data_IF_338050003804
#
_entry.id   IF_338050003804
#
_cell.length_a   1.000
_cell.length_b   1.000
_cell.length_c   1.000
_cell.angle_alpha   90.00
_cell.angle_beta   90.00
_cell.angle_gamma   90.00
#
_symmetry.space_group_name_H-M   'P 1'
#
loop_
_entity.id
_entity.type
_entity.pdbx_description
1 polymer ?
#
# COMPACT_ATOMS: atom_id res chain seq x y z
N UNK A 1 7.86 17.28 -20.03
CA UNK A 1 7.95 15.40 -20.08
C UNK A 1 6.54 14.77 -19.78
N UNK A 2 5.73 14.93 -20.73
CA UNK A 2 4.49 14.01 -19.83
C UNK A 2 5.16 12.71 -19.72
N UNK A 3 4.25 11.84 -18.45
CA UNK A 3 4.15 10.26 -18.01
C UNK A 3 3.73 9.61 -19.07
N UNK A 4 4.62 8.47 -19.38
CA UNK A 4 3.93 7.51 -19.91
C UNK A 4 3.41 6.20 -18.85
N UNK A 5 1.90 6.10 -19.63
CA UNK A 5 1.32 5.40 -19.00
C UNK A 5 1.93 3.57 -18.93
N UNK A 6 2.01 3.54 -19.93
CA UNK A 6 2.67 1.65 -20.26
C UNK A 6 4.21 2.10 -19.87
N UNK A 7 4.74 2.60 -19.66
CA UNK A 7 5.97 2.82 -18.79
C UNK A 7 5.56 2.51 -17.36
N UNK A 8 5.02 3.53 -16.49
CA UNK A 8 4.35 3.17 -15.00
C UNK A 8 3.45 2.16 -15.11
N UNK A 9 2.59 1.54 -16.02
CA UNK A 9 1.98 -0.01 -15.65
C UNK A 9 3.29 -1.51 -15.80
N UNK A 10 4.34 -1.37 -16.70
CA UNK A 10 5.45 -1.67 -17.12
C UNK A 10 6.27 -1.84 -15.50
N UNK A 11 7.03 -0.83 -14.68
CA UNK A 11 6.94 -0.49 -13.73
C UNK A 11 6.14 -1.49 -12.15
N UNK A 12 5.11 -1.63 -12.16
CA UNK A 12 3.85 -1.75 -11.48
C UNK A 12 3.71 -3.32 -11.95
N UNK A 13 4.19 -3.70 -11.95
CA UNK A 13 3.96 -5.42 -13.07
C UNK A 13 5.52 -6.26 -12.74
N UNK A 14 6.21 -5.58 -12.95
CA UNK A 14 7.49 -6.21 -12.98
C UNK A 14 8.47 -6.38 -11.90
N UNK A 15 8.65 -4.74 -11.38
CA UNK A 15 9.42 -4.76 -10.31
C UNK A 15 8.84 -5.10 -9.03
N UNK A 16 10.22 -5.78 -8.01
CA UNK A 16 9.60 -6.43 -7.35
C UNK A 16 9.23 -5.04 -5.97
N UNK A 17 8.01 -5.59 -5.47
CA UNK A 17 7.21 -5.25 -4.30
C UNK A 17 7.61 -5.77 -2.79
N UNK A 18 8.62 -7.41 -2.97
CA UNK A 18 8.15 -8.04 -1.77
C UNK A 18 8.68 -7.55 -0.25
N UNK A 19 8.42 -7.98 0.43
CA UNK A 19 8.67 -7.61 2.20
C UNK A 19 9.55 -9.40 2.07
N UNK A 20 10.38 -9.11 3.34
CA UNK A 20 10.19 -10.17 4.69
C UNK A 20 8.84 -10.82 5.51
N UNK A 21 8.52 -11.70 5.86
CA UNK A 21 8.16 -11.80 6.89
C UNK A 21 7.68 -11.20 7.43
N UNK A 22 6.44 -11.04 7.76
CA UNK A 22 5.83 -9.82 8.91
C UNK A 22 6.38 -8.74 8.82
N UNK A 23 7.16 -7.83 7.69
CA UNK A 23 7.32 -6.97 7.38
C UNK A 23 7.23 -5.93 6.56
N UNK A 24 5.71 -6.42 6.06
CA UNK A 24 4.51 -5.61 5.69
C UNK A 24 4.19 -4.45 6.04
N UNK A 25 4.32 -3.26 5.64
CA UNK A 25 3.45 -2.29 6.04
C UNK A 25 2.70 -0.99 5.13
N UNK A 26 1.13 -1.09 5.76
CA UNK A 26 0.36 -0.36 4.73
C UNK A 26 0.15 0.79 5.65
N UNK A 27 -0.52 1.66 4.72
CA UNK A 27 -1.12 2.84 5.16
C UNK A 27 -2.30 3.75 4.27
N UNK A 28 -3.54 3.95 4.85
CA UNK A 28 -4.03 4.39 4.02
C UNK A 28 -4.40 6.56 4.41
N UNK A 29 -4.27 7.34 3.01
CA UNK A 29 -4.05 8.91 3.53
C UNK A 29 -5.37 9.84 2.60
N UNK A 30 -5.68 8.70 1.64
CA UNK A 30 -6.50 9.12 0.51
C UNK A 30 -7.83 9.75 1.25
N UNK A 31 -8.45 10.97 0.91
CA UNK A 31 -9.10 11.48 1.20
C UNK A 31 -10.02 12.20 2.50
N UNK A 32 -8.47 11.58 3.48
CA UNK A 32 -8.00 11.88 4.88
C UNK A 32 -7.70 13.81 5.03
N UNK A 33 -8.23 14.35 5.92
CA UNK A 33 -7.88 15.46 6.06
C UNK A 33 -6.21 15.33 6.78
N UNK A 34 -5.54 14.36 7.51
CA UNK A 34 -3.87 14.89 7.66
C UNK A 34 -3.81 13.29 7.26
N UNK A 35 -2.21 13.60 7.22
CA UNK A 35 -1.22 12.39 7.12
C UNK A 35 -0.67 11.72 8.14
N UNK A 36 -1.33 12.13 8.80
CA UNK A 36 -0.68 10.76 10.53
C UNK A 36 -0.87 9.34 9.91
N UNK A 37 -1.48 9.27 9.17
CA UNK A 37 -1.62 7.34 8.82
C UNK A 37 -0.15 7.13 8.50
N UNK A 38 0.19 7.89 7.59
CA UNK A 38 1.81 7.81 6.33
C UNK A 38 2.80 8.28 7.51
N UNK A 39 2.88 8.96 8.15
CA UNK A 39 3.79 9.40 9.76
C UNK A 39 4.04 8.50 10.31
N UNK A 40 2.86 7.90 10.53
CA UNK A 40 2.90 6.80 11.60
C UNK A 40 3.55 5.15 10.87
N UNK A 41 3.26 5.47 9.39
CA UNK A 41 3.80 3.84 9.20
C UNK A 41 5.23 4.48 8.58
N UNK A 42 5.84 5.86 8.58
CA UNK A 42 7.28 5.87 8.39
C UNK A 42 7.83 5.60 9.23
N UNK A 43 7.38 6.41 10.65
CA UNK A 43 8.08 6.33 12.27
C UNK A 43 8.10 4.63 12.24
N UNK A 44 7.30 4.12 12.00
CA UNK A 44 7.26 2.30 12.10
C UNK A 44 8.61 1.80 11.64
N UNK A 45 8.46 1.77 10.47
CA UNK A 45 9.53 1.43 9.24
C UNK A 45 10.67 1.98 9.72
N UNK A 46 11.05 3.02 10.36
CA UNK A 46 12.25 3.50 10.90
C UNK A 46 12.79 3.15 11.64
N UNK A 47 11.59 2.44 12.89
CA UNK A 47 11.98 1.98 13.76
C UNK A 47 12.14 0.21 13.93
N UNK A 48 11.85 0.07 12.77
CA UNK A 48 11.41 -1.23 12.26
C UNK A 48 12.32 -2.00 11.71
N UNK A 49 13.76 -2.25 11.40
CA UNK A 49 14.53 -2.03 10.23
C UNK A 49 14.41 -3.66 9.82
N UNK A 50 14.28 -3.54 8.39
CA UNK A 50 13.99 -4.30 7.24
C UNK A 50 11.82 -4.14 6.97
N UNK A 51 11.34 -3.65 7.56
CA UNK A 51 9.83 -3.13 7.40
C UNK A 51 10.09 -2.60 6.56
N UNK A 52 8.85 -2.48 5.86
CA UNK A 52 8.80 -1.47 4.30
C UNK A 52 7.54 -1.45 4.00
N UNK A 53 7.09 0.34 3.60
CA UNK A 53 5.60 0.38 2.81
C UNK A 53 6.07 -0.34 1.18
N UNK A 54 5.14 0.13 0.15
CA UNK A 54 5.28 0.08 -1.25
C UNK A 54 6.07 1.04 -1.35
N UNK A 55 6.01 2.25 -0.78
CA UNK A 55 6.88 3.31 -1.36
C UNK A 55 8.58 2.85 -0.91
N UNK A 56 8.73 1.94 -0.28
CA UNK A 56 10.57 1.90 0.39
C UNK A 56 10.85 0.30 -0.75
N UNK A 57 9.87 -0.01 -1.77
CA UNK A 57 10.45 -1.44 -2.75
C UNK A 57 10.87 -0.46 -3.90
N UNK A 58 11.56 -1.27 -4.43
CA UNK A 58 12.27 -0.61 -5.75
C UNK A 58 11.15 -0.46 -6.50
N UNK A 59 10.05 -1.21 -6.62
CA UNK A 59 8.94 -0.97 -7.55
C UNK A 59 8.14 0.46 -7.21
N UNK A 60 8.29 1.01 -5.88
CA UNK A 60 7.68 2.04 -5.55
C UNK A 60 8.84 3.23 -5.36
N UNK A 61 10.05 3.22 -5.13
CA UNK A 61 11.31 4.10 -5.49
C UNK A 61 10.85 4.45 -6.60
N UNK A 62 11.29 3.40 -7.64
CA UNK A 62 11.37 3.54 -9.25
C UNK A 62 10.57 4.52 -9.57
N UNK A 63 8.53 4.44 -9.19
CA UNK A 63 7.51 5.15 -9.72
C UNK A 63 8.23 6.53 -8.95
N UNK A 64 8.33 6.56 -7.68
CA UNK A 64 8.40 8.22 -7.37
C UNK A 64 9.65 8.56 -7.99
N UNK A 65 10.98 8.00 -8.67
CA UNK A 65 11.97 8.71 -9.18
C UNK A 65 11.62 9.20 -10.50
N UNK A 66 10.53 8.22 -11.16
CA UNK A 66 9.83 8.43 -12.48
C UNK A 66 8.85 9.80 -12.76
N UNK A 67 8.69 10.03 -11.32
CA UNK A 67 7.74 11.06 -11.27
C UNK A 67 6.32 10.76 -11.38
N UNK A 68 5.53 9.48 -11.02
CA UNK A 68 4.42 8.57 -11.21
C UNK A 68 4.08 9.27 -9.92
N UNK A 69 4.03 10.56 -8.88
CA UNK A 69 4.04 10.25 -7.65
C UNK A 69 2.41 10.79 -7.64
N UNK A 70 1.76 10.06 -6.58
CA UNK A 70 0.20 9.90 -5.91
C UNK A 70 -0.12 11.50 -4.90
N UNK A 71 0.64 12.29 -5.25
CA UNK A 71 0.47 13.51 -4.41
C UNK A 71 -0.80 14.00 -4.27
N UNK A 72 -1.95 13.76 -3.72
CA UNK A 72 -3.28 14.34 -3.26
C UNK A 72 -4.21 15.74 -4.00
N UNK A 73 -3.72 15.92 -5.05
CA UNK A 73 -4.17 17.18 -6.17
C UNK A 73 -4.41 16.81 -7.62
N UNK A 74 -3.37 16.39 -7.80
CA UNK A 74 -3.11 15.98 -9.35
C UNK A 74 -2.78 14.91 -10.25
N UNK A 75 -3.51 13.42 -9.18
CA UNK A 75 -2.47 12.47 -9.71
C UNK A 75 -3.64 11.81 -10.65
N UNK A 76 -3.38 11.56 -11.82
CA UNK A 76 -4.51 11.59 -12.81
C UNK A 76 -4.92 9.98 -12.50
N UNK A 77 -6.18 9.84 -13.50
CA UNK A 77 -6.50 8.36 -12.98
C UNK A 77 -5.92 7.00 -13.89
N UNK A 78 -4.69 7.23 -14.54
CA UNK A 78 -3.27 6.55 -14.91
C UNK A 78 -2.60 6.55 -14.21
N UNK A 79 -2.16 7.04 -12.91
CA UNK A 79 -0.77 6.95 -11.93
C UNK A 79 -1.87 6.34 -11.11
N UNK A 80 -3.07 6.79 -10.93
CA UNK A 80 -3.89 5.84 -9.38
C UNK A 80 -4.02 4.47 -10.12
N UNK A 81 -4.07 4.14 -11.33
CA UNK A 81 -4.11 2.90 -11.90
C UNK A 81 -2.76 2.05 -11.76
N UNK A 82 -1.85 2.88 -11.80
CA UNK A 82 -0.11 2.05 -11.88
C UNK A 82 0.07 1.85 -10.18
N UNK A 83 -0.62 2.98 -9.49
CA UNK A 83 -0.23 2.50 -8.07
C UNK A 83 -1.17 1.34 -7.34
N UNK A 84 -2.36 1.04 -7.49
CA UNK A 84 -3.51 0.15 -7.58
C UNK A 84 -2.66 -1.09 -7.97
N UNK A 85 -2.01 -1.35 -8.60
CA UNK A 85 -1.75 -2.65 -9.36
C UNK A 85 -0.65 -2.96 -8.41
N UNK A 86 0.46 -1.88 -8.39
CA UNK A 86 1.52 -2.45 -7.23
C UNK A 86 1.30 -2.58 -6.00
N UNK A 87 0.17 -1.62 -5.26
CA UNK A 87 -0.53 -1.98 -4.09
C UNK A 87 -1.19 -3.39 -4.14
N UNK A 88 -1.94 -3.85 -4.82
CA UNK A 88 -2.43 -5.38 -5.07
C UNK A 88 -1.22 -6.77 -4.89
N UNK A 89 -0.58 -6.05 -6.14
CA UNK A 89 0.84 -7.13 -5.78
C UNK A 89 1.80 -7.33 -4.61
N UNK A 90 2.05 -5.79 -3.54
CA UNK A 90 2.56 -5.78 -2.63
C UNK A 90 1.77 -6.65 -1.87
N UNK A 91 0.40 -6.82 -1.30
CA UNK A 91 -0.44 -6.85 -0.70
C UNK A 91 -0.34 -8.87 -1.18
N UNK A 92 -0.17 -9.04 -2.25
CA UNK A 92 -0.13 -10.52 -2.63
C UNK A 92 1.02 -11.22 -2.13
N UNK A 93 2.20 -10.66 -2.40
CA UNK A 93 3.33 -10.75 -2.14
C UNK A 93 3.62 -11.28 -0.59
N UNK A 94 3.12 -10.26 0.39
CA UNK A 94 3.32 -10.03 1.95
C UNK A 94 2.58 -11.44 2.32
N UNK A 95 3.34 -11.64 3.36
CA UNK A 95 3.12 -12.94 4.15
C UNK A 95 3.41 -12.81 6.09
N UNK A 96 2.62 -13.57 6.97
CA UNK A 96 2.38 -13.20 8.33
C UNK A 96 1.55 -12.37 8.88
N UNK A 97 2.13 -11.91 9.60
CA UNK A 97 1.46 -10.13 10.15
C UNK A 97 1.81 -9.20 9.18
N UNK A 98 0.89 -8.24 8.68
CA UNK A 98 0.51 -7.15 7.87
C UNK A 98 0.44 -6.43 9.09
N UNK A 99 1.61 -5.11 9.40
CA UNK A 99 1.16 -3.85 9.71
C UNK A 99 0.18 -2.98 9.11
N UNK A 100 -0.74 -2.26 9.62
CA UNK A 100 -1.52 -1.51 8.68
C UNK A 100 -1.79 -0.05 9.87
N UNK A 101 -1.93 0.92 8.97
CA UNK A 101 -2.03 2.27 9.46
C UNK A 101 -3.06 3.30 8.67
N UNK A 102 -4.19 2.49 9.14
CA UNK A 102 -5.81 2.96 8.51
C UNK A 102 -6.56 3.65 9.23
N UNK A 103 -6.61 4.43 10.32
CA UNK A 103 -7.72 4.89 10.77
C UNK A 103 -8.18 5.73 9.72
N UNK A 104 -9.59 5.42 10.26
CA UNK A 104 -10.98 6.33 9.55
C UNK A 104 -10.52 6.17 8.14
N UNK A 105 -10.22 5.54 7.23
CA UNK A 105 -10.01 4.93 6.15
C UNK A 105 -11.10 5.34 5.20
N UNK A 106 -11.15 6.34 4.34
CA UNK A 106 -12.44 6.45 3.41
C UNK A 106 -12.50 5.14 2.96
N UNK A 107 -13.92 4.71 2.45
CA UNK A 107 -14.34 3.80 1.65
C UNK A 107 -13.97 3.88 0.26
N UNK A 108 -13.42 4.56 -0.30
CA UNK A 108 -12.90 4.84 -1.83
C UNK A 108 -11.39 4.94 -1.89
N UNK A 109 -10.72 4.85 -0.60
CA UNK A 109 -9.11 4.88 -0.60
C UNK A 109 -8.41 3.40 -0.75
N UNK A 110 -7.30 3.41 -1.43
CA UNK A 110 -6.72 2.11 -2.63
C UNK A 110 -6.84 1.10 -1.11
N UNK A 111 -6.65 1.51 0.26
CA UNK A 111 -6.21 0.78 1.31
C UNK A 111 -7.66 -0.33 1.27
N UNK A 112 -8.87 0.41 1.06
CA UNK A 112 -10.34 0.05 1.18
C UNK A 112 -10.92 -0.74 -0.14
N UNK A 113 -10.74 -0.65 -1.04
CA UNK A 113 -10.79 -1.08 -2.56
C UNK A 113 -10.04 -1.69 -3.25
N UNK A 114 -8.82 -1.85 -3.02
CA UNK A 114 -8.13 -3.04 -3.54
C UNK A 114 -7.30 -3.38 -2.44
N UNK A 115 -6.76 -3.00 -1.00
CA UNK A 115 -5.52 -3.89 -0.40
C UNK A 115 -6.69 -4.75 0.60
N UNK A 116 -7.91 -4.37 1.32
CA UNK A 116 -8.65 -5.27 1.66
C UNK A 116 -9.22 -6.62 1.00
N UNK A 117 -9.29 -5.79 -0.10
CA UNK A 117 -9.81 -7.33 -0.70
C UNK A 117 -8.87 -8.62 -0.93
N UNK A 118 -7.58 -7.58 -1.24
CA UNK A 118 -6.35 -8.82 -1.91
C UNK A 118 -6.11 -9.32 -0.56
N UNK A 119 -5.60 -8.69 0.39
CA UNK A 119 -5.97 -9.31 2.16
C UNK A 119 -6.43 -10.23 2.76
N UNK A 120 -7.55 -10.43 2.04
CA UNK A 120 -9.03 -11.52 2.32
C UNK A 120 -8.56 -12.98 1.46
N UNK A 121 -7.84 -12.57 0.35
CA UNK A 121 -7.68 -13.53 -0.49
C UNK A 121 -6.39 -14.13 -0.17
N UNK A 122 -5.51 -13.27 0.53
CA UNK A 122 -3.97 -14.01 0.50
C UNK A 122 -3.82 -14.65 1.90
N UNK A 123 -3.75 -15.96 1.80
CA UNK A 123 -3.86 -17.03 2.47
C UNK A 123 -2.67 -17.03 3.97
N UNK A 124 -1.21 -16.17 3.07
CA UNK A 124 -0.59 -16.15 3.69
C UNK A 124 -0.58 -14.76 4.67
N UNK A 125 -1.15 -14.09 4.84
CA UNK A 125 -1.72 -12.62 5.80
C UNK A 125 -2.52 -13.68 6.55
N UNK A 126 -1.70 -13.84 7.77
CA UNK A 126 -2.60 -14.15 8.90
C UNK A 126 -3.22 -13.16 10.12
N UNK A 127 -2.24 -11.65 10.72
CA UNK A 127 -2.53 -10.93 10.96
C UNK A 127 -2.30 -9.73 10.51
N UNK A 128 -2.81 -8.69 10.85
CA UNK A 128 -2.82 -7.08 11.05
C UNK A 128 -2.84 -6.55 12.05
N UNK A 129 -2.04 -6.10 12.68
CA UNK A 129 -1.43 -5.75 14.00
C UNK A 129 -1.97 -5.98 14.80
N UNK A 130 -1.11 -7.88 14.95
CA UNK A 130 -1.53 -8.74 15.43
C UNK A 130 -2.88 -9.35 15.86
N UNK A 131 -4.13 -8.84 15.37
CA UNK A 131 -5.24 -9.32 14.66
C UNK A 131 -5.73 -9.77 14.07
N UNK A 132 -6.18 -10.86 13.94
CA UNK A 132 -6.81 -11.77 12.84
C UNK A 132 -7.25 -11.34 11.92
N UNK A 133 -6.46 -11.45 10.68
CA UNK A 133 -7.19 -10.50 9.74
C UNK A 133 -8.65 -9.73 9.42
N UNK A 134 -9.50 -11.50 9.06
CA UNK A 134 -10.92 -11.17 9.26
C UNK A 134 -11.37 -10.20 10.06
N UNK A 135 -11.67 -10.24 11.23
CA UNK A 135 -11.97 -9.95 12.50
C UNK A 135 -11.21 -8.20 12.44
N UNK A 136 -9.85 -7.85 12.35
CA UNK A 136 -9.25 -6.30 11.80
C UNK A 136 -10.22 -5.72 10.77
N UNK A 137 -10.32 -6.31 9.73
CA UNK A 137 -11.19 -5.78 8.54
C UNK A 137 -12.50 -5.55 8.50
N UNK A 138 -13.25 -5.95 9.84
CA UNK A 138 -14.57 -5.72 10.02
C UNK A 138 -14.74 -4.30 10.71
N UNK A 139 -13.44 -3.43 10.46
CA UNK A 139 -13.53 -2.47 11.69
C UNK A 139 -14.25 -1.30 10.24
N UNK A 140 -13.58 -1.61 9.10
CA UNK A 140 -14.04 -1.06 7.79
C UNK A 140 -15.41 -1.66 7.09
N UNK A 141 -15.72 -2.39 7.40
CA UNK A 141 -17.44 -3.05 6.88
C UNK A 141 -18.30 -1.95 7.53
N UNK A 142 -19.13 -0.82 6.78
CA UNK A 142 -20.20 -0.56 6.87
C UNK A 142 -21.29 -1.14 6.89
#
# INVERSE_FOLDING_TARGET
>A
MCLNFEEGMKIAFEFDVSTAKDCAVVYSISFLKTAENRDKAYAYVKANKGCKTLDDTPCGKTLCEKGYQATNEVATDEIKKIWKVASERFIKSANGNLTAFADGADERSTFCTVEMPAILKNEKIKTINGIEKVEYLKKFRK
#
